data_IF_643166293537
#
_entry.id   IF_643166293537
#
_cell.length_a   1.000
_cell.length_b   1.000
_cell.length_c   1.000
_cell.angle_alpha   90.00
_cell.angle_beta   90.00
_cell.angle_gamma   90.00
#
_symmetry.space_group_name_H-M   'P 1'
#
loop_
_entity.id
_entity.type
_entity.pdbx_description
1 polymer ?
#
# COMPACT_ATOMS: atom_id res chain seq x y z
N UNK A 1 -19.46 -10.01 -6.12
CA UNK A 1 -19.02 -9.01 -5.45
C UNK A 1 -19.30 -8.06 -5.87
N UNK A 2 -19.77 -6.81 -4.59
CA UNK A 2 -20.53 -5.69 -5.07
C UNK A 2 -19.28 -4.81 -5.73
N UNK A 3 -19.63 -4.11 -7.28
CA UNK A 3 -19.53 -3.39 -7.56
C UNK A 3 -18.49 -1.92 -7.01
N UNK A 4 -17.91 -2.14 -6.41
CA UNK A 4 -17.84 -0.93 -4.73
C UNK A 4 -16.05 -0.83 -4.92
N UNK A 5 -16.00 0.32 -5.31
CA UNK A 5 -14.40 1.05 -4.73
C UNK A 5 -14.09 1.96 -3.58
N UNK A 6 -13.43 1.74 -2.92
CA UNK A 6 -13.27 1.98 -1.39
C UNK A 6 -12.14 3.30 -1.64
N UNK A 7 -12.26 4.43 -1.77
CA UNK A 7 -11.49 5.81 -1.42
C UNK A 7 -11.50 6.58 -0.70
N UNK A 8 -10.44 7.21 -0.11
CA UNK A 8 -10.67 8.16 0.54
C UNK A 8 -9.41 8.34 1.72
N UNK A 9 -9.12 9.70 2.00
CA UNK A 9 -8.44 9.62 3.19
C UNK A 9 -8.76 9.06 4.57
N UNK A 10 -8.24 8.99 5.73
CA UNK A 10 -8.00 8.22 7.01
C UNK A 10 -9.54 8.63 7.39
N UNK A 11 -10.22 8.31 7.95
CA UNK A 11 -11.58 8.74 8.64
C UNK A 11 -12.79 9.07 7.77
N UNK A 12 -12.63 9.17 6.21
CA UNK A 12 -13.12 9.56 4.97
C UNK A 12 -13.49 8.92 4.03
N UNK A 13 -12.67 6.97 4.30
CA UNK A 13 -13.04 6.21 3.39
C UNK A 13 -14.74 5.91 2.96
N UNK A 14 -14.92 6.34 1.65
CA UNK A 14 -16.26 5.87 0.99
C UNK A 14 -16.57 5.04 -0.14
N UNK A 15 -17.40 4.17 0.24
CA UNK A 15 -17.84 3.40 -1.34
C UNK A 15 -18.16 3.99 -2.41
N UNK A 16 -17.61 4.27 -3.58
CA UNK A 16 -17.45 4.86 -4.75
C UNK A 16 -17.67 3.95 -5.97
N UNK A 17 -18.70 4.35 -6.96
CA UNK A 17 -18.77 3.61 -7.91
C UNK A 17 -17.91 2.76 -8.25
N UNK A 18 -17.46 1.46 -8.91
CA UNK A 18 -16.56 1.15 -9.73
C UNK A 18 -16.08 1.75 -10.75
N UNK A 19 -14.85 1.96 -11.10
CA UNK A 19 -13.73 2.75 -12.48
C UNK A 19 -14.63 2.05 -13.59
N UNK A 20 -14.38 2.88 -14.39
CA UNK A 20 -14.37 2.00 -15.88
C UNK A 20 -13.49 1.31 -16.04
N UNK A 21 -13.61 0.12 -17.12
CA UNK A 21 -12.69 -0.82 -17.94
C UNK A 21 -11.82 -0.45 -18.07
N UNK A 22 -10.12 -0.88 -18.11
CA UNK A 22 -9.44 -0.07 -18.68
C UNK A 22 -8.56 1.00 -17.79
N UNK A 23 -9.24 1.68 -16.85
CA UNK A 23 -8.33 1.93 -15.97
C UNK A 23 -7.34 0.94 -15.03
N UNK A 24 -5.82 1.62 -15.34
CA UNK A 24 -4.61 0.68 -15.83
C UNK A 24 -3.65 1.75 -14.25
N UNK A 25 -2.92 0.85 -13.76
CA UNK A 25 -1.66 1.20 -12.82
C UNK A 25 -0.20 1.06 -14.12
N UNK A 26 0.30 2.18 -13.86
CA UNK A 26 1.83 2.04 -14.25
C UNK A 26 2.76 2.38 -13.18
N UNK A 27 3.89 1.03 -13.06
CA UNK A 27 4.94 1.59 -12.75
C UNK A 27 6.18 2.60 -13.29
N UNK A 28 6.65 3.61 -12.53
CA UNK A 28 7.10 4.62 -13.34
C UNK A 28 8.26 4.67 -12.18
N UNK A 29 9.51 5.11 -12.86
CA UNK A 29 10.66 4.62 -12.29
C UNK A 29 12.20 5.83 -13.29
N UNK A 30 13.07 6.71 -12.92
CA UNK A 30 13.89 7.20 -13.65
C UNK A 30 15.28 6.33 -14.06
N UNK A 31 14.80 6.69 -15.51
CA UNK A 31 15.75 5.90 -16.46
C UNK A 31 16.28 7.46 -17.47
N UNK A 32 17.76 7.49 -17.44
CA UNK A 32 18.17 7.86 -18.23
C UNK A 32 19.05 7.36 -19.33
N UNK A 33 19.30 7.46 -20.65
CA UNK A 33 20.14 7.06 -21.65
C UNK A 33 21.04 8.06 -21.91
N UNK A 34 22.13 7.93 -21.86
CA UNK A 34 23.32 8.53 -22.38
C UNK A 34 23.84 7.78 -23.96
N UNK A 35 24.22 8.33 -24.74
CA UNK A 35 24.60 7.87 -25.81
C UNK A 35 25.88 8.26 -26.03
N UNK A 36 27.06 7.39 -26.05
CA UNK A 36 28.38 7.86 -26.48
C UNK A 36 28.62 8.13 -28.08
N UNK A 37 30.10 8.73 -28.15
CA UNK A 37 29.88 8.94 -29.13
C UNK A 37 30.86 8.31 -30.41
N UNK A 38 31.30 6.73 -29.26
CA UNK A 38 31.82 5.67 -30.22
C UNK A 38 30.51 4.74 -30.70
N UNK A 39 29.34 5.26 -30.43
CA UNK A 39 27.85 4.46 -30.86
C UNK A 39 27.33 3.32 -29.93
N UNK A 40 27.94 3.49 -28.63
CA UNK A 40 27.66 2.71 -27.31
C UNK A 40 26.35 3.27 -26.51
N UNK A 41 25.87 2.87 -25.81
CA UNK A 41 24.76 3.71 -24.91
C UNK A 41 25.26 2.61 -23.29
N UNK A 42 24.60 4.03 -22.79
CA UNK A 42 24.92 4.13 -21.64
C UNK A 42 23.20 3.93 -21.16
N UNK A 43 22.84 3.56 -19.52
CA UNK A 43 21.80 3.38 -19.21
C UNK A 43 21.89 3.58 -17.34
N UNK A 44 21.22 4.63 -16.99
CA UNK A 44 20.87 4.84 -15.65
C UNK A 44 19.33 4.64 -15.06
N UNK A 45 19.55 3.69 -14.18
CA UNK A 45 17.62 3.87 -13.95
C UNK A 45 17.81 3.40 -12.38
N UNK A 46 16.89 4.02 -11.73
CA UNK A 46 16.31 3.43 -10.43
C UNK A 46 15.78 2.40 -10.47
N UNK A 47 15.88 1.35 -9.30
CA UNK A 47 15.55 0.27 -9.04
C UNK A 47 13.73 0.94 -7.91
N UNK A 48 14.15 1.88 -7.21
CA UNK A 48 12.95 2.53 -6.92
C UNK A 48 11.96 2.86 -8.34
N UNK A 49 10.05 2.52 -7.56
CA UNK A 49 9.46 3.07 -8.47
C UNK A 49 8.36 3.37 -7.68
N UNK A 50 7.82 4.90 -8.16
CA UNK A 50 6.16 5.32 -7.90
C UNK A 50 5.32 4.27 -8.50
N UNK A 51 3.58 4.25 -8.25
CA UNK A 51 2.68 4.21 -9.37
C UNK A 51 1.53 5.26 -9.47
N UNK A 52 1.67 5.51 -10.59
CA UNK A 52 0.33 6.29 -11.14
C UNK A 52 -0.30 5.35 -11.12
N UNK A 53 -1.62 6.19 -11.40
CA UNK A 53 -3.19 5.43 -11.28
C UNK A 53 -4.10 6.18 -12.38
N UNK A 54 -4.73 5.90 -13.32
CA UNK A 54 -5.18 6.33 -14.39
C UNK A 54 -6.81 6.10 -14.13
N UNK A 55 -8.10 6.64 -13.56
CA UNK A 55 -9.08 6.23 -13.22
C UNK A 55 -10.03 7.11 -13.95
N UNK A 56 -11.03 6.34 -14.47
CA UNK A 56 -12.76 7.17 -15.01
C UNK A 56 -13.86 6.53 -14.37
N UNK A 57 -14.07 6.97 -14.13
CA UNK A 57 -16.10 6.98 -13.24
C UNK A 57 -16.73 7.45 -14.59
N UNK A 58 -18.01 7.11 -14.62
CA UNK A 58 -19.10 7.22 -14.78
C UNK A 58 -20.51 7.26 -14.18
N UNK A 59 -20.83 8.12 -13.85
CA UNK A 59 -22.05 8.13 -12.95
C UNK A 59 -22.88 9.04 -12.77
N UNK A 60 -23.63 9.06 -11.33
CA UNK A 60 -24.34 10.60 -10.90
C UNK A 60 -23.54 11.50 -10.56
N UNK A 61 -23.67 12.80 -10.74
CA UNK A 61 -23.23 13.77 -9.95
C UNK A 61 -23.25 13.95 -8.43
N UNK A 62 -23.85 13.39 -7.70
CA UNK A 62 -24.00 12.77 -6.09
C UNK A 62 -23.18 11.79 -5.81
N UNK A 63 -23.44 10.71 -6.80
CA UNK A 63 -22.36 9.30 -6.60
C UNK A 63 -20.87 9.81 -6.64
N UNK A 64 -20.40 10.66 -8.03
CA UNK A 64 -18.90 11.32 -7.90
C UNK A 64 -18.45 12.46 -7.14
N UNK A 65 -19.41 13.37 -6.48
CA UNK A 65 -19.40 14.30 -5.52
C UNK A 65 -18.16 14.19 -4.84
N UNK A 66 -17.68 13.07 -4.42
CA UNK A 66 -17.04 12.67 -2.93
C UNK A 66 -15.49 12.87 -3.51
N UNK A 67 -15.70 12.15 -5.21
CA UNK A 67 -14.36 12.19 -5.73
C UNK A 67 -13.64 13.74 -5.80
N UNK A 68 -14.67 14.60 -6.09
CA UNK A 68 -14.54 16.20 -6.51
C UNK A 68 -14.55 16.62 -5.11
N UNK A 69 -14.89 16.34 -4.20
CA UNK A 69 -14.86 16.43 -2.79
C UNK A 69 -13.45 16.20 -1.97
N UNK A 70 -12.70 15.00 -2.61
CA UNK A 70 -11.65 14.92 -1.87
C UNK A 70 -10.69 15.36 -2.88
N UNK A 71 -10.57 16.08 -4.02
CA UNK A 71 -9.20 16.13 -4.92
C UNK A 71 -9.44 18.02 -4.63
N UNK A 72 -10.35 18.91 -4.43
CA UNK A 72 -10.78 20.05 -3.52
C UNK A 72 -9.62 19.96 -2.00
N UNK A 73 -9.59 18.86 -1.30
CA UNK A 73 -8.87 19.10 0.19
C UNK A 73 -10.21 19.15 1.43
N UNK A 74 -11.14 18.74 0.48
CA UNK A 74 -12.37 19.40 1.94
C UNK A 74 -12.11 18.00 3.38
N UNK A 75 -11.52 16.90 3.02
CA UNK A 75 -11.03 16.27 3.96
C UNK A 75 -10.02 16.27 4.90
N UNK A 76 -9.30 17.28 4.15
CA UNK A 76 -7.78 17.63 4.46
C UNK A 76 -6.47 17.27 3.41
N UNK A 77 -5.62 17.54 3.67
CA UNK A 77 -4.10 17.25 3.21
C UNK A 77 -3.71 15.73 3.15
N UNK A 78 -4.50 14.96 3.48
CA UNK A 78 -3.35 13.51 3.89
C UNK A 78 -3.50 13.00 2.76
N UNK A 79 -2.58 11.67 2.38
CA UNK A 79 -2.64 10.84 1.43
C UNK A 79 -3.96 10.35 1.38
N UNK A 80 -4.61 10.10 -0.05
CA UNK A 80 -5.82 9.08 -0.25
C UNK A 80 -5.16 7.82 -0.57
N UNK A 81 -6.09 7.06 0.03
CA UNK A 81 -6.11 5.48 0.32
C UNK A 81 -6.97 4.91 -0.51
N UNK A 82 -6.89 3.88 -1.16
CA UNK A 82 -7.47 3.21 -1.68
C UNK A 82 -7.18 1.23 -1.95
N UNK A 83 -8.65 0.63 -2.06
CA UNK A 83 -7.85 -1.23 -2.11
C UNK A 83 -8.28 -1.28 -3.79
N UNK A 84 -7.40 -1.60 -4.36
CA UNK A 84 -7.49 -1.51 -5.96
C UNK A 84 -7.60 -3.45 -5.78
N UNK A 85 -9.36 -4.03 -6.18
CA UNK A 85 -9.88 -4.67 -6.12
C UNK A 85 -9.22 -5.88 -6.66
N UNK A 86 -8.55 -5.83 -7.83
CA UNK A 86 -7.54 -6.70 -8.23
C UNK A 86 -6.23 -7.62 -7.34
N UNK A 87 -5.97 -6.40 -6.25
CA UNK A 87 -4.97 -7.23 -5.70
C UNK A 87 -5.20 -7.12 -4.01
N UNK A 88 -6.73 -7.41 -3.95
CA UNK A 88 -7.24 -6.93 -2.62
C UNK A 88 -6.82 -8.66 -1.94
N UNK A 89 -6.73 -9.39 -2.79
CA UNK A 89 -6.16 -10.84 -2.28
C UNK A 89 -4.99 -11.19 -2.79
N UNK A 90 -4.12 -10.35 -2.96
CA UNK A 90 -2.66 -10.57 -3.46
C UNK A 90 -1.89 -10.24 -1.88
N UNK A 91 -1.06 -8.84 -2.18
CA UNK A 91 -0.30 -8.07 -1.63
C UNK A 91 -0.48 -6.62 -1.86
N UNK A 92 -1.72 -5.80 -1.01
CA UNK A 92 -1.75 -4.56 -0.84
C UNK A 92 -0.28 -3.47 -0.36
N UNK A 93 0.54 -4.25 -0.26
CA UNK A 93 1.60 -3.72 0.68
C UNK A 93 2.66 -2.83 -0.61
N UNK A 94 2.20 -1.70 -0.42
CA UNK A 94 3.75 -1.29 -1.29
C UNK A 94 5.25 -2.20 -1.48
N UNK A 95 5.90 -2.06 -2.29
CA UNK A 95 6.45 -3.04 -3.32
C UNK A 95 7.97 -2.86 -1.98
N UNK A 96 8.29 -1.71 -1.53
CA UNK A 96 9.84 -1.32 -0.84
C UNK A 96 8.99 -2.32 0.65
N UNK A 97 7.97 -2.06 0.91
CA UNK A 97 7.07 -2.56 2.63
C UNK A 97 6.80 -4.01 2.64
N UNK A 98 6.38 -4.61 1.10
CA UNK A 98 6.32 -6.04 1.41
C UNK A 98 7.74 -6.86 0.89
N UNK A 99 8.83 -6.18 0.39
CA UNK A 99 10.32 -6.92 0.26
C UNK A 99 11.34 -5.39 0.95
N UNK A 100 11.65 -5.44 2.00
CA UNK A 100 12.34 -4.14 2.77
C UNK A 100 13.61 -3.98 2.26
N UNK A 101 14.69 -5.07 1.56
CA UNK A 101 15.92 -5.08 0.83
C UNK A 101 15.45 -4.77 -0.26
N UNK A 102 14.77 -3.87 -0.83
CA UNK A 102 14.44 -3.01 -1.53
C UNK A 102 15.19 -1.52 -0.88
N UNK A 103 15.00 -1.10 -0.14
CA UNK A 103 15.56 -0.17 0.41
C UNK A 103 16.95 -0.09 0.17
N UNK A 104 17.74 -1.30 -0.12
CA UNK A 104 18.92 -1.50 -0.21
C UNK A 104 19.50 -0.72 -1.89
N UNK A 105 17.95 -0.67 -2.39
CA UNK A 105 18.32 -0.21 -3.90
C UNK A 105 17.28 1.20 -4.18
N UNK A 106 18.20 1.59 -3.55
CA UNK A 106 17.51 3.27 -3.43
C UNK A 106 15.94 3.23 -3.35
N UNK A 107 15.05 2.35 -2.71
CA UNK A 107 13.37 2.52 -2.30
C UNK A 107 13.51 2.95 -0.61
N UNK A 108 12.47 3.86 -0.43
CA UNK A 108 12.77 4.36 1.05
C UNK A 108 13.04 3.59 1.96
N UNK A 109 13.56 3.51 2.90
CA UNK A 109 13.83 1.86 3.93
C UNK A 109 12.38 2.40 5.15
N UNK A 110 11.96 1.16 5.54
CA UNK A 110 10.78 0.96 6.24
C UNK A 110 11.13 1.18 7.58
N UNK A 111 12.20 1.59 8.34
CA UNK A 111 12.64 2.08 9.53
C UNK A 111 13.92 2.82 9.31
N UNK A 112 13.88 3.77 10.38
CA UNK A 112 14.98 4.94 10.30
C UNK A 112 15.12 5.77 8.57
N UNK A 113 16.25 6.27 9.12
CA UNK A 113 16.51 7.47 7.38
C UNK A 113 17.74 6.40 6.72
N UNK A 114 18.59 5.86 7.48
CA UNK A 114 19.82 5.08 6.55
C UNK A 114 19.18 3.52 5.70
N UNK A 115 19.36 3.49 4.76
CA UNK A 115 19.77 1.81 3.89
C UNK A 115 19.98 0.88 5.03
N UNK A 116 19.01 -0.61 4.95
CA UNK A 116 19.52 -1.02 5.97
C UNK A 116 20.53 -2.18 4.75
N UNK A 117 21.65 -3.19 5.81
CA UNK A 117 22.64 -3.89 4.91
C UNK A 117 21.20 -4.98 4.31
N UNK A 118 21.56 -5.18 3.27
CA UNK A 118 21.11 -7.06 2.72
C UNK A 118 21.58 -8.12 3.42
N UNK A 119 21.17 -9.09 4.04
CA UNK A 119 20.86 -10.67 4.29
C UNK A 119 20.01 -11.87 3.31
N UNK A 120 20.77 -12.77 3.53
CA UNK A 120 20.56 -14.39 2.69
C UNK A 120 19.34 -14.52 3.62
N UNK A 121 18.26 -14.53 2.40
CA UNK A 121 17.04 -14.82 3.22
C UNK A 121 17.17 -16.29 3.31
N UNK A 122 16.83 -16.76 4.27
CA UNK A 122 16.91 -18.78 4.84
C UNK A 122 16.16 -19.31 3.75
N UNK A 123 16.49 -21.08 3.92
CA UNK A 123 15.52 -21.51 3.20
C UNK A 123 14.31 -21.54 3.77
N UNK A 124 13.14 -21.89 2.28
CA UNK A 124 12.02 -21.61 2.66
C UNK A 124 11.32 -22.13 2.09
N UNK A 125 9.59 -22.25 2.40
CA UNK A 125 8.55 -22.81 1.38
C UNK A 125 7.34 -21.73 1.11
N UNK A 126 7.89 -20.43 1.78
CA UNK A 126 7.43 -18.92 1.33
C UNK A 126 7.31 -18.43 -0.07
N UNK A 127 8.03 -19.01 -0.69
CA UNK A 127 8.60 -18.32 -2.05
C UNK A 127 9.00 -16.38 -1.64
N UNK A 128 9.95 -16.27 -0.47
CA UNK A 128 10.39 -15.28 0.18
C UNK A 128 11.62 -14.81 -1.02
N UNK A 129 11.71 -13.22 -0.72
CA UNK A 129 13.12 -13.02 -1.57
C UNK A 129 14.03 -13.31 -1.72
N UNK A 130 14.88 -13.79 -2.38
CA UNK A 130 16.28 -14.12 -2.32
C UNK A 130 16.99 -13.55 -0.94
N UNK A 131 16.92 -12.27 -0.97
CA UNK A 131 17.58 -11.45 0.16
C UNK A 131 16.88 -10.70 1.16
N UNK A 132 16.83 -10.54 1.94
CA UNK A 132 16.04 -9.64 3.41
C UNK A 132 17.00 -8.65 4.01
N UNK A 133 16.05 -7.89 4.68
CA UNK A 133 17.08 -6.11 5.56
C UNK A 133 16.93 -7.04 6.26
N UNK A 134 18.75 -6.49 7.58
CA UNK A 134 19.11 -6.63 8.39
C UNK A 134 19.07 -5.15 9.38
N UNK A 135 17.94 -4.69 9.53
CA UNK A 135 18.08 -3.46 10.48
C UNK A 135 18.18 -3.39 11.75
N UNK A 136 19.25 -2.58 12.21
CA UNK A 136 20.06 -1.70 13.11
C UNK A 136 19.28 -1.08 13.96
N UNK A 137 18.62 -0.87 15.29
CA UNK A 137 18.07 -0.13 16.00
C UNK A 137 18.78 1.49 16.09
N UNK A 138 18.39 2.31 15.83
CA UNK A 138 18.86 3.83 15.62
C UNK A 138 18.07 4.32 17.14
N UNK A 139 18.99 5.44 17.56
CA UNK A 139 18.68 5.91 19.33
C UNK A 139 17.32 7.32 18.65
N UNK A 140 17.36 8.15 17.83
CA UNK A 140 16.68 8.67 17.01
C UNK A 140 16.12 8.60 15.47
N UNK A 141 15.78 7.11 15.60
CA UNK A 141 14.97 7.04 13.86
C UNK A 141 13.61 7.49 14.07
N UNK A 142 13.14 8.03 12.33
CA UNK A 142 11.97 8.21 12.59
C UNK A 142 11.11 6.91 11.95
N UNK A 143 10.38 6.70 12.97
CA UNK A 143 9.47 5.83 12.63
C UNK A 143 8.49 5.92 11.95
N UNK A 144 8.72 5.04 10.55
CA UNK A 144 7.51 5.38 9.25
C UNK A 144 6.30 4.07 9.58
N UNK A 145 5.25 4.90 8.96
CA UNK A 145 4.03 4.54 9.44
C UNK A 145 3.33 4.22 7.84
N UNK A 146 2.66 3.12 8.03
CA UNK A 146 2.01 2.66 6.64
C UNK A 146 0.81 2.51 6.80
N UNK A 147 -0.51 2.70 6.62
CA UNK A 147 -1.73 2.68 6.53
C UNK A 147 -2.47 2.52 5.73
N UNK A 148 -3.18 1.37 6.19
CA UNK A 148 -4.08 0.55 5.37
C UNK A 148 -5.83 0.58 5.49
N UNK A 149 -6.06 0.97 4.87
CA UNK A 149 -7.43 1.17 4.81
C UNK A 149 -8.31 0.02 5.23
N UNK A 150 -9.44 -0.14 5.88
CA UNK A 150 -9.85 -1.60 6.55
C UNK A 150 -11.85 -1.20 5.97
N UNK A 151 -12.16 -1.34 4.72
CA UNK A 151 -13.81 -1.12 4.65
C UNK A 151 -14.63 -1.64 5.79
N UNK A 152 -15.70 -1.58 6.23
CA UNK A 152 -16.58 -1.95 6.45
C UNK A 152 -16.96 -3.63 6.01
N UNK A 153 -16.98 -4.49 6.90
CA UNK A 153 -17.71 -5.82 6.40
C UNK A 153 -16.27 -6.27 6.05
N UNK A 154 -14.69 -5.94 5.98
CA UNK A 154 -14.05 -6.67 5.40
C UNK A 154 -12.67 -6.71 6.77
N UNK A 155 -11.79 -7.74 6.84
CA UNK A 155 -10.58 -7.93 7.95
C UNK A 155 -9.41 -7.88 6.96
N UNK A 156 -8.64 -7.33 7.84
CA UNK A 156 -7.24 -7.21 7.43
C UNK A 156 -6.66 -8.43 7.39
N UNK A 157 -5.60 -9.11 6.88
CA UNK A 157 -4.97 -10.17 7.18
C UNK A 157 -3.32 -10.01 6.70
N UNK A 158 -2.61 -10.01 7.84
CA UNK A 158 -1.26 -9.22 7.60
C UNK A 158 -0.28 -10.33 8.17
N UNK A 159 0.68 -10.55 8.04
CA UNK A 159 1.94 -11.75 7.89
C UNK A 159 3.14 -10.79 7.72
N UNK A 160 4.14 -11.32 8.25
CA UNK A 160 5.79 -11.27 7.76
C UNK A 160 6.11 -12.13 8.29
N UNK A 161 8.07 -12.29 7.70
CA UNK A 161 8.73 -13.36 8.05
C UNK A 161 10.26 -12.55 8.29
N UNK A 162 10.61 -13.15 9.31
CA UNK A 162 11.66 -12.63 10.02
C UNK A 162 12.07 -12.14 11.64
N UNK A 163 12.45 -11.62 12.41
CA UNK A 163 12.95 -11.67 14.07
C UNK A 163 11.49 -11.64 14.07
N UNK A 164 11.23 -12.23 15.11
CA UNK A 164 9.65 -12.06 15.90
C UNK A 164 9.34 -10.59 16.46
N UNK A 165 8.24 -10.32 16.91
CA UNK A 165 7.84 -8.95 17.68
C UNK A 165 8.52 -7.52 17.35
N UNK A 166 9.10 -7.19 16.08
CA UNK A 166 9.94 -6.12 15.13
C UNK A 166 8.61 -5.69 14.93
N UNK A 167 7.56 -6.62 14.06
CA UNK A 167 6.30 -4.75 13.67
C UNK A 167 5.31 -4.93 14.25
N UNK A 168 4.06 -3.71 14.06
CA UNK A 168 3.42 -3.51 15.50
C UNK A 168 2.11 -3.02 14.22
N UNK A 169 1.14 -3.44 14.62
CA UNK A 169 -0.27 -3.06 13.90
C UNK A 169 -1.02 -2.12 14.84
N UNK A 170 -0.85 -0.66 14.23
CA UNK A 170 -1.99 0.31 15.15
C UNK A 170 -3.12 0.31 14.57
N UNK A 171 -4.28 -0.52 15.38
CA UNK A 171 -5.79 0.15 14.92
C UNK A 171 -5.84 1.45 14.73
N UNK A 172 -6.83 1.87 13.79
CA UNK A 172 -6.99 3.35 13.31
C UNK A 172 -8.46 3.64 13.16
N UNK A 173 -9.12 4.60 13.62
CA UNK A 173 -10.59 5.16 13.52
C UNK A 173 -10.20 6.67 12.66
N UNK A 174 -9.92 6.76 11.47
CA UNK A 174 -9.41 7.84 10.85
C UNK A 174 -7.72 8.50 11.13
N UNK A 175 -7.49 9.68 11.79
CA UNK A 175 -5.83 9.85 11.98
C UNK A 175 -5.82 9.70 13.32
N UNK A 176 -6.51 8.81 14.41
CA UNK A 176 -6.28 8.39 15.37
C UNK A 176 -6.22 7.55 15.58
N UNK A 177 -5.44 6.93 16.86
CA UNK A 177 -5.44 5.51 17.01
C UNK A 177 -6.92 4.93 18.21
N UNK A 178 -6.70 3.96 17.86
CA UNK A 178 -8.45 3.05 17.75
C UNK A 178 -7.73 1.98 18.62
N UNK A 179 -7.46 1.77 19.76
CA UNK A 179 -6.83 0.95 21.12
C UNK A 179 -5.26 0.51 20.94
N UNK A 180 -5.62 -0.94 21.60
CA UNK A 180 -3.89 -1.03 21.78
C UNK A 180 -3.27 -1.51 20.90
N UNK A 181 -1.64 -1.59 20.52
CA UNK A 181 -0.91 -2.28 19.65
C UNK A 181 -1.03 -3.74 19.27
N UNK A 182 -1.74 -3.80 18.15
CA UNK A 182 -1.09 -5.56 17.97
C UNK A 182 0.09 -5.81 17.64
N UNK A 183 1.02 -6.35 18.00
CA UNK A 183 1.87 -7.10 18.26
C UNK A 183 1.96 -8.09 16.90
N UNK A 184 2.41 -8.03 15.94
CA UNK A 184 2.20 -8.98 14.75
C UNK A 184 2.97 -10.55 14.78
N UNK A 185 2.58 -11.46 14.66
CA UNK A 185 3.93 -12.77 14.68
C UNK A 185 4.19 -13.15 13.70
N UNK A 186 5.56 -13.32 13.77
CA UNK A 186 6.80 -13.37 12.65
C UNK A 186 5.82 -15.28 12.14
N UNK A 187 6.02 -15.26 10.21
CA UNK A 187 5.70 -16.66 10.22
C UNK A 187 6.61 -17.15 10.10
N UNK A 188 6.77 -18.84 10.05
CA UNK A 188 7.59 -19.80 10.15
C UNK A 188 7.37 -19.95 8.76
N UNK A 189 9.30 -19.70 8.67
CA UNK A 189 9.55 -20.04 7.19
C UNK A 189 9.21 -21.44 6.83
N UNK A 190 8.98 -22.34 7.02
CA UNK A 190 8.64 -23.60 6.91
C UNK A 190 7.17 -23.74 6.44
N UNK A 191 6.15 -23.10 7.23
CA UNK A 191 4.96 -23.62 7.57
C UNK A 191 3.94 -23.54 5.94
N UNK A 192 4.82 -22.66 4.95
CA UNK A 192 3.58 -22.41 3.56
C UNK A 192 2.45 -21.72 3.81
N UNK A 193 2.42 -20.44 5.07
CA UNK A 193 1.36 -19.73 5.10
C UNK A 193 2.33 -18.45 5.68
N UNK A 194 2.70 -17.30 5.08
CA UNK A 194 2.87 -16.20 5.50
C UNK A 194 2.16 -15.40 6.40
N UNK A 195 0.81 -15.25 6.57
CA UNK A 195 -0.36 -14.47 6.87
C UNK A 195 -0.80 -15.24 8.18
N UNK A 196 -0.26 -14.82 9.19
CA UNK A 196 -0.04 -15.02 10.84
C UNK A 196 -1.29 -14.25 11.87
N UNK A 197 -1.75 -12.65 11.23
CA UNK A 197 -2.45 -11.84 11.95
C UNK A 197 -3.48 -11.78 11.28
N UNK A 198 -4.59 -11.60 12.02
CA UNK A 198 -5.95 -11.26 11.48
C UNK A 198 -6.57 -10.12 12.21
N UNK A 199 -7.05 -8.77 11.69
CA UNK A 199 -7.69 -7.87 12.21
C UNK A 199 -9.22 -7.41 11.82
N UNK A 200 -10.23 -7.59 12.45
CA UNK A 200 -11.31 -7.17 11.51
C UNK A 200 -12.02 -5.46 11.88
N UNK A 201 -12.36 -5.34 10.47
CA UNK A 201 -12.68 -4.36 10.24
C UNK A 201 -14.02 -3.98 11.13
N UNK A 202 -14.45 -2.59 11.97
CA UNK A 202 -15.98 -2.61 12.55
C UNK A 202 -16.20 -1.21 12.64
N UNK A 203 -17.38 -0.56 12.93
CA UNK A 203 -17.70 0.52 13.25
C UNK A 203 -16.37 1.88 13.94
N UNK A 204 -15.43 0.86 14.68
CA UNK A 204 -14.60 1.67 15.28
C UNK A 204 -13.17 1.42 14.43
N UNK A 205 -13.05 1.01 14.02
CA UNK A 205 -11.84 0.84 13.54
C UNK A 205 -12.09 0.66 11.48
N UNK A 206 -11.54 1.87 10.66
CA UNK A 206 -11.09 2.38 9.09
C UNK A 206 -9.81 2.01 8.99
N UNK A 207 -9.48 1.07 9.68
CA UNK A 207 -7.84 1.32 9.22
C UNK A 207 -6.70 1.04 10.23
N UNK A 208 -5.19 0.37 9.95
CA UNK A 208 -4.48 -0.01 10.38
C UNK A 208 -3.22 0.53 9.97
N UNK A 209 -2.62 1.44 10.78
CA UNK A 209 -1.17 1.87 10.69
C UNK A 209 -0.06 0.66 10.91
N UNK A 210 0.79 0.63 10.09
CA UNK A 210 1.87 -0.54 10.27
C UNK A 210 2.86 0.06 10.73
N UNK A 211 3.97 0.07 11.46
CA UNK A 211 5.39 0.24 12.03
C UNK A 211 6.52 -1.00 12.35
N UNK A 212 7.65 -0.96 11.87
CA UNK A 212 8.77 -1.46 12.32
C UNK A 212 9.27 -0.70 13.78
N UNK A 213 9.77 -1.72 14.24
CA UNK A 213 10.27 -1.42 15.42
C UNK A 213 11.29 -2.02 15.87
N UNK A 214 13.00 -2.52 15.44
CA UNK A 214 13.88 -3.68 15.83
C UNK A 214 14.34 -3.18 17.43
N UNK A 215 14.26 -4.29 18.40
CA UNK A 215 15.00 -3.79 19.92
C UNK A 215 16.29 -3.77 19.91
N UNK A 216 17.15 -4.17 18.54
CA UNK A 216 18.62 -3.80 18.60
C UNK A 216 18.86 -4.38 17.30
N UNK A 217 19.19 -5.38 16.77
CA UNK A 217 19.03 -5.92 15.37
C UNK A 217 18.35 -6.91 15.21
N UNK A 218 17.44 -6.63 14.04
CA UNK A 218 16.24 -7.22 13.31
C UNK A 218 16.33 -7.89 11.97
N UNK A 219 16.37 -8.88 11.64
CA UNK A 219 16.03 -9.27 9.79
C UNK A 219 14.74 -8.91 10.06
N UNK A 220 14.37 -9.03 8.42
CA UNK A 220 12.88 -8.45 7.73
C UNK A 220 13.48 -9.28 6.63
N UNK A 221 12.71 -10.22 6.37
CA UNK A 221 12.63 -10.60 4.70
C UNK A 221 11.57 -10.11 4.02
N UNK A 222 10.11 -10.21 4.29
CA UNK A 222 9.06 -9.88 3.85
C UNK A 222 8.01 -9.61 4.50
N UNK A 223 7.01 -8.87 4.23
CA UNK A 223 5.42 -8.38 4.35
C UNK A 223 4.35 -8.52 3.60
N UNK A 224 3.44 -8.84 3.91
CA UNK A 224 2.12 -9.24 3.42
C UNK A 224 0.47 -9.01 3.91
N UNK A 225 0.52 -8.19 3.35
CA UNK A 225 -1.28 -8.02 3.99
C UNK A 225 -2.28 -8.09 2.74
N UNK A 226 -3.29 -8.11 2.85
CA UNK A 226 -4.50 -8.42 2.03
C UNK A 226 -6.33 -8.30 2.53
N UNK A 227 -6.56 -7.81 2.07
CA UNK A 227 -7.82 -7.50 2.78
C UNK A 227 -8.96 -7.83 2.04
N UNK A 228 -9.51 -8.40 3.06
CA UNK A 228 -10.63 -9.82 2.35
C UNK A 228 -12.02 -9.11 3.14
N UNK A 229 -13.19 -9.66 2.06
CA UNK A 229 -14.71 -9.85 3.07
C UNK A 229 -14.71 -10.11 3.92
N UNK A 230 -15.02 -10.01 5.47
CA UNK A 230 -14.94 -10.98 7.05
C UNK A 230 -15.55 -12.31 6.86
N UNK A 231 -16.41 -12.96 5.44
CA UNK A 231 -16.91 -13.70 5.75
C UNK A 231 -16.23 -14.68 4.79
N UNK A 232 -14.89 -13.98 3.83
CA UNK A 232 -14.34 -14.93 3.29
C UNK A 232 -13.29 -15.64 4.52
N UNK A 233 -13.01 -17.27 3.96
CA UNK A 233 -12.15 -17.87 4.33
C UNK A 233 -10.62 -17.32 4.39
N UNK A 234 -10.39 -17.09 6.05
CA UNK A 234 -8.79 -17.11 6.02
C UNK A 234 -7.98 -17.51 5.00
N UNK A 235 -7.22 -16.71 4.43
CA UNK A 235 -6.35 -17.41 2.49
C UNK A 235 -5.07 -17.72 3.67
N UNK A 236 -4.65 -18.64 3.18
CA UNK A 236 -3.75 -19.38 3.16
C UNK A 236 -2.66 -19.34 1.48
N UNK A 237 -1.69 -17.88 1.88
CA UNK A 237 -0.83 -17.53 1.11
C UNK A 237 0.29 -18.05 1.36
N UNK A 238 1.27 -17.95 0.26
CA UNK A 238 2.77 -18.05 0.32
C UNK A 238 3.11 -16.40 -0.05
N UNK A 239 3.99 -15.67 -0.10
CA UNK A 239 4.35 -14.47 -0.58
C UNK A 239 4.28 -13.68 -1.80
N UNK A 240 3.87 -12.98 -1.87
CA UNK A 240 3.48 -12.09 -3.23
C UNK A 240 4.20 -11.05 -3.08
N UNK A 241 5.02 -10.26 -4.08
CA UNK A 241 5.51 -8.91 -4.11
C UNK A 241 4.35 -7.84 -3.81
N UNK A 242 4.58 -7.15 -3.29
CA UNK A 242 3.70 -5.55 -3.71
C UNK A 242 2.92 -5.28 -4.31
N UNK A 243 2.25 -4.39 -4.24
CA UNK A 243 1.01 -4.33 -5.35
C UNK A 243 0.26 -3.42 -5.19
N UNK A 244 0.40 -2.66 -3.95
CA UNK A 244 -0.69 -2.10 -3.87
C UNK A 244 0.49 -0.49 -3.57
N UNK A 245 0.21 0.59 -2.36
CA UNK A 245 0.86 2.37 -2.99
C UNK A 245 1.10 2.49 -1.40
N UNK A 246 1.81 3.67 -0.70
CA UNK A 246 2.35 3.70 0.06
C UNK A 246 0.73 5.21 0.12
N UNK A 247 0.76 5.91 -0.13
CA UNK A 247 -0.53 6.82 -0.08
C UNK A 247 -0.57 7.25 -1.73
N UNK A 248 -1.77 8.36 -2.04
CA UNK A 248 -1.73 8.78 -3.46
C UNK A 248 -2.17 10.03 -3.28
N UNK A 249 -1.47 11.22 -3.99
CA UNK A 249 -2.41 12.26 -4.08
C UNK A 249 -2.74 12.45 -5.64
N UNK A 250 -3.59 13.39 -6.10
CA UNK A 250 -4.05 13.77 -7.64
C UNK A 250 -3.18 14.69 -8.01
N UNK A 251 -2.82 14.38 -9.26
CA UNK A 251 -2.25 15.08 -10.33
C UNK A 251 -2.74 15.79 -11.16
N UNK A 252 -2.88 17.14 -10.38
CA UNK A 252 -4.26 18.46 -10.85
C UNK A 252 -5.43 18.08 -10.64
N UNK A 253 -6.18 18.88 -11.40
CA UNK A 253 -7.88 18.46 -10.93
C UNK A 253 -7.92 17.39 -11.63
N UNK A 254 -9.40 16.73 -11.15
CA UNK A 254 -10.11 15.59 -11.96
C UNK A 254 -10.76 16.04 -12.96
N UNK A 255 -10.89 15.94 -14.33
CA UNK A 255 -11.81 16.18 -15.51
C UNK A 255 -13.05 15.86 -15.24
N UNK A 256 -14.18 16.62 -14.89
CA UNK A 256 -15.59 16.80 -15.10
C UNK A 256 -15.90 16.53 -16.67
N UNK A 257 -16.65 15.95 -17.26
CA UNK A 257 -16.74 16.03 -18.41
C UNK A 257 -18.55 15.22 -18.08
N UNK A 258 -19.65 16.50 -19.10
CA UNK A 258 -21.09 15.96 -18.89
C UNK A 258 -21.54 14.88 -19.77
N UNK A 259 -22.28 13.97 -19.82
CA UNK A 259 -22.06 13.42 -20.56
C UNK A 259 -24.16 13.65 -20.90
N UNK A 260 -24.72 13.57 -19.86
CA UNK A 260 -26.27 14.64 -19.86
C UNK A 260 -27.07 15.17 -18.90
N UNK A 261 -27.73 16.18 -19.07
CA UNK A 261 -27.89 17.24 -18.28
C UNK A 261 -29.27 16.66 -17.78
N UNK A 262 -30.26 15.58 -18.41
CA UNK A 262 -31.47 15.59 -18.18
C UNK A 262 -31.08 14.11 -17.20
N UNK A 263 -30.48 13.99 -17.20
CA UNK A 263 -29.64 12.51 -16.25
C UNK A 263 -28.66 12.43 -15.45
N UNK A 264 -28.54 13.71 -15.32
CA UNK A 264 -27.45 14.29 -14.20
C UNK A 264 -26.32 13.48 -14.25
N UNK A 265 -25.79 12.47 -15.48
CA UNK A 265 -25.15 11.86 -15.66
C UNK A 265 -23.71 12.76 -16.10
N UNK A 266 -22.80 12.48 -15.30
CA UNK A 266 -21.23 13.02 -15.54
C UNK A 266 -19.80 11.47 -15.57
N UNK A 267 -19.03 12.17 -16.45
CA UNK A 267 -17.79 11.57 -16.13
C UNK A 267 -16.53 12.27 -14.99
N UNK A 268 -16.02 11.51 -14.75
CA UNK A 268 -14.90 12.04 -13.80
C UNK A 268 -13.74 10.96 -13.92
N UNK A 269 -12.34 12.20 -14.65
CA UNK A 269 -11.28 11.24 -15.03
C UNK A 269 -10.22 11.40 -14.10
N UNK A 270 -9.27 11.24 -13.33
CA UNK A 270 -8.27 11.53 -12.00
C UNK A 270 -7.24 10.78 -12.25
N UNK A 271 -6.11 11.47 -12.59
CA UNK A 271 -5.21 11.02 -12.12
C UNK A 271 -4.65 11.20 -10.61
N UNK A 272 -4.29 9.94 -9.99
CA UNK A 272 -3.93 9.53 -8.74
C UNK A 272 -1.84 9.02 -8.72
N UNK A 273 -0.99 9.74 -8.43
CA UNK A 273 0.60 9.21 -7.86
C UNK A 273 0.69 9.27 -6.63
N UNK A 274 1.25 7.73 -6.37
CA UNK A 274 2.11 7.59 -5.39
C UNK A 274 2.95 9.03 -4.46
N UNK A 275 2.50 9.23 -3.82
CA UNK A 275 3.63 9.73 -2.86
C UNK A 275 4.73 9.09 -1.33
N UNK A 276 5.91 9.39 -1.12
CA UNK A 276 6.18 8.98 0.02
C UNK A 276 5.70 9.37 1.47
N UNK A 277 5.00 8.28 2.34
CA UNK A 277 4.65 8.79 3.45
C UNK A 277 6.05 9.28 4.43
N UNK A 278 5.88 10.90 4.16
CA UNK A 278 7.17 11.44 5.13
C UNK A 278 6.68 11.21 6.73
#
# INVERSE_FOLDING_TARGET
MSRVFYIGTPGHLKPVKMFQAGGGHTSMGYGEKIQYLSGRAGMRTSFGSHREYDFSWRGRRDELQHLLDLSSGLYGDSPIYFIDPMWADRNILAAHWAAPVQATLDAPPVYGDDAPEAIQTPANNLDLPASGALLVRQPAANSREHYIPIPPGHSLHFGYAGTPSIVRLTPMLGAQRSGPDVTALAANVTSGNILTTTIAGSASLDGVSISVSPLAIAELYAMQAQVLPSTAQRPVSKFHGGNGHTGCHFEGHPVVTPYSRPYDSIGVTAKLVEVDDQ
#
